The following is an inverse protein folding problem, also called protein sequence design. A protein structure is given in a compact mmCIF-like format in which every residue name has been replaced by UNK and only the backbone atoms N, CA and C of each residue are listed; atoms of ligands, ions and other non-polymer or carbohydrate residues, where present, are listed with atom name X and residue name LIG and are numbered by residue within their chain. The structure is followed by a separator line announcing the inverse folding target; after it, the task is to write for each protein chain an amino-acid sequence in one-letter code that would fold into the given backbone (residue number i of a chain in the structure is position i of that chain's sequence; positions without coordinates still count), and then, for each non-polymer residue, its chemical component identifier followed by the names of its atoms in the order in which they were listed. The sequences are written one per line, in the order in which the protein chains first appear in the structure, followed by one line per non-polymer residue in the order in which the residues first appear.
data_IF_294106540812
#
_entry.id   IF_294106540812
#
_cell.length_a   1.000
_cell.length_b   1.000
_cell.length_c   1.000
_cell.angle_alpha   90.00
_cell.angle_beta   90.00
_cell.angle_gamma   90.00
#
_symmetry.space_group_name_H-M   'P 1'
#
loop_
_entity.id
_entity.type
_entity.pdbx_description
1 polymer ?
#
# COMPACT_ATOMS: atom_id res chain seq x y z
N UNK A 1 -8.34 -14.98 12.47
CA UNK A 1 -8.14 -13.57 12.36
C UNK A 1 -9.22 -12.70 11.15
N UNK A 2 -8.92 -11.57 10.64
CA UNK A 2 -10.08 -11.35 10.40
C UNK A 2 -9.88 -10.95 8.83
N UNK A 3 -10.71 -12.04 7.95
CA UNK A 3 -10.55 -11.71 6.61
C UNK A 3 -10.92 -10.51 6.04
N UNK A 4 -10.31 -9.75 5.08
CA UNK A 4 -10.71 -8.33 4.71
C UNK A 4 -11.20 -8.80 3.13
N UNK A 5 -11.86 -7.59 2.77
CA UNK A 5 -12.38 -8.19 1.13
C UNK A 5 -11.94 -6.58 0.63
N UNK A 6 -11.52 -6.84 -0.88
CA UNK A 6 -10.96 -5.80 -1.41
C UNK A 6 -11.10 -6.00 -2.66
N UNK A 7 -12.41 -5.31 -3.82
CA UNK A 7 -12.73 -5.90 -5.06
C UNK A 7 -13.08 -7.13 -4.62
N UNK A 8 -13.45 -8.03 -4.34
CA UNK A 8 -13.40 -9.40 -4.50
C UNK A 8 -12.34 -10.66 -3.98
N UNK A 9 -11.35 -10.22 -3.83
CA UNK A 9 -10.26 -10.02 -3.12
C UNK A 9 -10.10 -10.66 -1.98
N UNK A 10 -10.17 -11.84 -1.42
CA UNK A 10 -10.08 -11.89 0.07
C UNK A 10 -8.73 -11.90 0.85
N UNK A 11 -8.62 -11.29 1.67
CA UNK A 11 -7.08 -10.92 1.89
C UNK A 11 -6.94 -11.77 3.68
N UNK A 12 -5.96 -12.05 4.24
CA UNK A 12 -5.76 -12.60 5.21
C UNK A 12 -4.57 -11.09 5.99
N UNK A 13 -5.16 -10.46 7.16
CA UNK A 13 -3.95 -9.43 7.77
C UNK A 13 -3.74 -10.24 9.16
N UNK A 14 -2.56 -10.42 9.10
CA UNK A 14 -1.86 -11.55 10.11
C UNK A 14 -0.33 -10.38 11.07
N UNK A 15 -0.42 -10.94 11.45
CA UNK A 15 1.24 -10.33 12.46
C UNK A 15 0.93 -8.77 12.60
N UNK A 16 0.01 -8.36 13.47
CA UNK A 16 -0.15 -7.14 13.72
C UNK A 16 1.01 -6.81 14.89
N UNK A 17 2.04 -6.04 14.58
CA UNK A 17 3.12 -5.31 15.12
C UNK A 17 3.33 -4.13 15.59
N UNK A 18 2.45 -3.38 14.71
CA UNK A 18 2.44 -1.72 15.39
C UNK A 18 1.08 -0.88 14.95
N UNK A 19 0.82 -0.03 15.67
CA UNK A 19 0.05 0.91 15.14
C UNK A 19 0.43 2.11 15.43
N UNK A 20 0.60 2.91 13.96
CA UNK A 20 1.05 4.24 14.16
C UNK A 20 0.29 5.34 14.12
N UNK A 21 1.20 5.92 15.18
CA UNK A 21 0.83 6.62 16.43
C UNK A 21 -0.49 6.42 16.83
N UNK A 22 -1.18 7.18 18.11
CA UNK A 22 -2.37 6.89 18.67
C UNK A 22 -3.21 7.14 18.25
N UNK A 23 -4.23 5.94 17.52
CA UNK A 23 -5.30 6.31 16.59
C UNK A 23 -5.06 5.80 15.14
N UNK A 24 -4.01 6.25 14.71
CA UNK A 24 -3.29 5.83 13.26
C UNK A 24 -3.79 4.07 12.89
N UNK A 25 -3.27 3.85 11.60
CA UNK A 25 -3.27 2.75 11.13
C UNK A 25 -2.38 1.72 11.68
N UNK A 26 -3.17 0.31 11.46
CA UNK A 26 -1.96 -0.88 12.46
C UNK A 26 -1.34 -1.39 10.65
N UNK A 27 -0.13 -1.62 11.49
CA UNK A 27 1.22 -2.47 10.75
C UNK A 27 0.61 -3.71 10.60
N UNK A 28 0.68 -4.49 9.42
CA UNK A 28 0.50 -5.82 9.63
C UNK A 28 0.87 -6.62 8.44
N UNK A 29 1.11 -7.61 8.14
CA UNK A 29 1.67 -8.71 6.76
C UNK A 29 0.28 -9.14 6.30
N UNK A 30 0.42 -9.12 5.02
CA UNK A 30 -0.51 -9.61 4.22
C UNK A 30 -0.68 -10.89 3.41
N UNK A 31 -1.62 -11.53 3.21
CA UNK A 31 -1.86 -12.63 2.13
C UNK A 31 -3.09 -12.42 1.55
N UNK A 32 -2.37 -13.09 0.09
CA UNK A 32 -4.09 -13.25 -0.64
C UNK A 32 -3.63 -14.97 -1.26
N UNK A 33 -4.67 -15.96 -1.26
CA UNK A 33 -4.91 -17.56 -1.66
C UNK A 33 -3.57 -18.15 -0.60
N UNK A 34 -3.13 -17.53 0.27
CA UNK A 34 -2.03 -18.07 1.33
C UNK A 34 -1.05 -17.96 1.50
N UNK A 35 -0.45 -16.84 0.10
CA UNK A 35 0.74 -16.53 -0.50
C UNK A 35 1.18 -14.92 0.52
N UNK A 36 2.48 -15.04 0.66
CA UNK A 36 2.53 -13.53 1.19
C UNK A 36 2.84 -12.79 0.37
N UNK A 37 2.14 -11.37 0.19
CA UNK A 37 2.55 -10.66 -0.79
C UNK A 37 3.42 -9.70 -0.38
N UNK A 38 3.47 -8.99 1.23
CA UNK A 38 4.10 -8.06 1.47
C UNK A 38 4.04 -7.92 3.42
N UNK A 39 5.03 -7.95 4.03
CA UNK A 39 5.30 -7.50 5.34
C UNK A 39 5.42 -5.95 5.28
N UNK A 40 4.57 -5.70 6.77
CA UNK A 40 4.81 -4.33 7.01
C UNK A 40 3.87 -3.79 6.38
N UNK A 41 2.65 -3.95 5.94
CA UNK A 41 1.87 -3.21 5.17
C UNK A 41 1.14 -2.41 6.09
N UNK A 42 0.79 -1.10 5.62
CA UNK A 42 -0.69 -0.39 6.41
C UNK A 42 -1.82 -1.05 6.13
N UNK A 43 -2.66 -1.56 7.02
CA UNK A 43 -3.88 -2.33 7.46
C UNK A 43 -5.12 -1.27 6.93
N UNK A 44 -6.09 -2.03 5.96
CA UNK A 44 -7.15 -1.53 5.38
C UNK A 44 -6.72 -0.53 4.36
N UNK A 45 -5.42 -0.31 3.13
CA UNK A 45 -5.00 1.00 2.69
C UNK A 45 -4.48 0.12 1.14
N UNK A 46 -5.63 -0.35 0.68
CA UNK A 46 -5.31 -1.02 -1.00
C UNK A 46 -6.42 -0.40 -1.85
N UNK A 47 -5.01 -0.57 -2.78
CA UNK A 47 -6.38 0.06 -4.04
C UNK A 47 -5.99 -1.33 -5.12
N UNK A 48 -7.18 -1.46 -6.13
CA UNK A 48 -7.36 -2.85 -6.96
C UNK A 48 -7.19 -1.76 -7.84
N UNK A 49 -6.69 -2.31 -8.64
CA UNK A 49 -6.61 -2.14 -10.33
C UNK A 49 -7.26 -3.38 -11.15
N UNK A 50 -8.34 -3.09 -11.47
CA UNK A 50 -8.90 -4.09 -12.15
C UNK A 50 -8.48 -4.93 -13.74
N UNK A 51 -7.96 -3.66 -14.37
CA UNK A 51 -7.64 -3.70 -15.43
C UNK A 51 -6.58 -4.67 -15.87
N UNK A 52 -5.32 -3.94 -15.01
CA UNK A 52 -4.20 -4.23 -14.62
C UNK A 52 -3.61 -5.16 -14.21
N UNK A 53 -4.88 -5.75 -13.61
CA UNK A 53 -4.72 -6.83 -12.08
C UNK A 53 -3.19 -6.56 -11.11
N UNK A 54 -3.37 -5.31 -10.40
CA UNK A 54 -2.74 -4.88 -9.63
C UNK A 54 -3.04 -4.62 -8.41
N UNK A 55 -2.55 -4.57 -7.40
CA UNK A 55 -2.78 -4.38 -6.03
C UNK A 55 -2.28 -3.69 -5.16
N UNK A 56 -2.11 -2.44 -5.48
CA UNK A 56 -1.35 -1.20 -5.00
C UNK A 56 -1.15 -1.42 -3.69
N UNK A 57 -0.39 -1.05 -2.46
CA UNK A 57 -0.65 -1.21 -0.85
C UNK A 57 0.69 0.32 -0.65
N UNK A 58 0.54 0.59 0.84
CA UNK A 58 1.38 1.05 1.27
C UNK A 58 2.50 0.24 2.64
N UNK A 59 3.67 0.32 2.44
CA UNK A 59 4.68 -0.86 3.08
C UNK A 59 5.18 0.59 4.01
N UNK A 60 5.49 0.07 5.24
CA UNK A 60 6.21 0.77 6.34
C UNK A 60 7.51 0.07 6.36
N UNK A 61 8.37 1.42 6.66
CA UNK A 61 9.70 0.86 6.63
C UNK A 61 10.46 1.72 8.48
N UNK A 62 11.18 0.97 8.72
CA UNK A 62 11.74 1.64 9.71
C UNK A 62 13.31 0.60 10.09
N UNK A 63 14.26 1.82 9.74
CA UNK A 63 15.68 1.87 9.32
C UNK A 63 16.05 2.80 11.13
N UNK A 64 16.55 2.04 12.36
CA UNK A 64 16.90 2.90 13.38
C UNK A 64 15.94 3.83 13.87
N UNK A 65 16.49 4.95 13.55
CA UNK A 65 15.02 5.87 14.23
C UNK A 65 14.30 6.95 12.91
N UNK A 66 14.82 6.31 11.37
CA UNK A 66 13.98 6.94 10.17
C UNK A 66 13.07 6.18 9.47
N UNK A 67 11.54 6.36 9.32
CA UNK A 67 10.41 5.70 9.16
C UNK A 67 9.54 6.46 8.38
N UNK A 68 9.60 5.35 7.31
CA UNK A 68 8.95 6.29 6.09
C UNK A 68 8.11 5.23 5.03
N UNK A 69 7.78 5.52 4.25
CA UNK A 69 6.29 4.22 3.84
C UNK A 69 6.75 4.24 2.31
N UNK A 70 6.67 3.26 1.30
CA UNK A 70 6.64 2.93 0.33
C UNK A 70 5.54 2.89 -0.62
N UNK A 71 5.42 2.97 -2.13
CA UNK A 71 4.01 2.69 -2.71
C UNK A 71 4.61 1.07 -2.87
N UNK A 72 3.67 0.22 -3.09
CA UNK A 72 4.24 -1.20 -3.57
C UNK A 72 3.08 -1.43 -4.48
N UNK A 73 2.97 -2.18 -5.12
CA UNK A 73 1.99 -2.47 -6.03
C UNK A 73 2.16 -4.50 -6.34
N UNK A 74 1.11 -5.51 -6.09
CA UNK A 74 1.55 -6.92 -6.47
C UNK A 74 0.41 -7.21 -7.61
N UNK A 75 1.30 -7.57 -8.52
CA UNK A 75 0.83 -8.33 -10.18
C UNK A 75 0.13 -9.56 -9.60
N UNK A 76 -1.05 -9.75 -9.20
CA UNK A 76 -1.77 -10.55 -9.38
C UNK A 76 -1.28 -12.07 -10.54
N UNK A 77 -1.27 -11.37 -11.30
CA UNK A 77 -1.00 -12.65 -12.92
C UNK A 77 0.12 -13.52 -12.51
N UNK A 78 1.06 -12.56 -12.25
CA UNK A 78 2.72 -13.05 -11.75
C UNK A 78 3.11 -13.26 -10.90
N UNK A 79 2.36 -12.96 -9.47
CA UNK A 79 2.46 -13.52 -8.12
C UNK A 79 3.65 -12.77 -7.75
N UNK A 80 3.90 -11.35 -8.46
CA UNK A 80 5.34 -10.50 -7.87
C UNK A 80 4.57 -9.31 -7.20
N UNK A 81 5.72 -9.06 -6.42
CA UNK A 81 5.46 -8.02 -5.92
C UNK A 81 6.82 -6.74 -6.14
N UNK A 82 5.86 -5.65 -6.12
CA UNK A 82 6.95 -4.36 -6.84
C UNK A 82 6.56 -3.36 -5.96
N UNK A 83 7.94 -2.38 -5.60
CA UNK A 83 8.05 -1.34 -4.75
C UNK A 83 8.35 -0.33 -5.50
N UNK A 84 7.94 0.60 -5.39
CA UNK A 84 8.31 2.45 -5.92
C UNK A 84 9.55 2.75 -5.15
N UNK A 85 10.63 3.39 -5.80
CA UNK A 85 11.71 3.72 -5.28
C UNK A 85 11.14 5.04 -4.42
N UNK A 86 10.19 5.96 -4.48
CA UNK A 86 9.45 7.09 -3.75
C UNK A 86 9.48 6.59 -2.40
N UNK A 87 10.18 7.60 -1.10
CA UNK A 87 9.81 7.23 0.12
C UNK A 87 8.84 8.47 0.57
N UNK A 88 8.00 8.61 1.40
CA UNK A 88 7.02 9.29 1.85
C UNK A 88 6.85 9.16 3.80
N UNK A 89 7.39 10.48 4.20
CA UNK A 89 7.23 10.85 5.49
C UNK A 89 5.36 9.95 5.77
N UNK A 90 4.22 10.24 5.66
CA UNK A 90 3.29 9.66 5.74
C UNK A 90 2.38 9.82 4.18
N UNK A 91 1.62 8.75 3.84
CA UNK A 91 1.17 8.10 2.86
C UNK A 91 -0.15 7.53 2.93
N UNK A 92 -1.18 8.17 2.54
CA UNK A 92 -3.10 7.11 2.34
C UNK A 92 -3.03 7.38 1.12
N UNK A 93 -3.20 5.82 0.31
CA UNK A 93 -3.59 5.96 -1.18
C UNK A 93 -5.24 5.86 -1.14
N UNK A 94 -5.63 7.01 -2.01
CA UNK A 94 -6.99 7.47 -2.26
C UNK A 94 -7.50 6.05 -3.43
N UNK A 95 -7.61 6.52 -4.93
CA UNK A 95 -8.72 5.95 -5.66
C UNK A 95 -7.48 6.22 -6.68
N UNK A 96 -7.89 5.31 -8.14
CA UNK A 96 -7.13 5.75 -9.41
C UNK A 96 -7.55 6.36 -9.95
N UNK A 97 -7.13 7.59 -10.25
CA UNK A 97 -7.68 8.72 -11.29
C UNK A 97 -7.68 8.25 -12.64
N UNK A 98 -6.46 7.60 -13.02
CA UNK A 98 -6.57 6.76 -14.53
C UNK A 98 -5.95 5.25 -14.28
N UNK A 99 -5.50 5.22 -15.65
CA UNK A 99 -4.63 3.84 -15.66
C UNK A 99 -3.39 4.07 -15.10
N UNK A 100 -2.98 5.49 -15.12
CA UNK A 100 -1.54 5.30 -14.47
C UNK A 100 -1.34 6.52 -13.40
N UNK A 101 -2.75 6.75 -12.91
CA UNK A 101 -2.51 7.73 -12.06
C UNK A 101 -3.28 7.44 -10.88
N UNK A 102 -2.69 7.20 -9.34
CA UNK A 102 -2.67 6.92 -8.23
C UNK A 102 -2.86 8.33 -7.23
N UNK A 103 -4.17 8.74 -6.60
CA UNK A 103 -4.59 9.41 -5.79
C UNK A 103 -3.34 9.56 -4.01
N UNK A 104 -2.83 10.23 -3.81
CA UNK A 104 -2.16 10.10 -2.54
C UNK A 104 -2.77 11.21 -1.25
N UNK A 105 -2.63 10.55 -0.29
CA UNK A 105 -2.75 12.12 0.87
C UNK A 105 -1.73 11.64 1.58
N UNK A 106 -1.05 13.08 2.16
CA UNK A 106 0.51 13.10 2.79
C UNK A 106 -0.44 13.21 4.41
N UNK A 107 -1.66 12.26 4.78
CA UNK A 107 -2.31 12.56 6.12
C UNK A 107 -2.58 10.97 5.60
N UNK A 108 -2.97 10.10 7.20
CA UNK A 108 -4.06 9.04 7.57
C UNK A 108 -5.64 9.44 7.75
N UNK A 109 -6.15 10.44 8.22
CA UNK A 109 -6.75 10.75 8.66
C UNK A 109 -7.65 12.10 7.96
N UNK A 110 -7.15 12.48 7.14
CA UNK A 110 -6.70 14.32 6.48
C UNK A 110 -7.01 13.76 5.28
N UNK A 111 -8.36 13.63 4.44
CA UNK A 111 -8.24 13.10 3.37
C UNK A 111 -8.94 14.39 2.87
N UNK A 112 -8.62 15.68 3.20
CA UNK A 112 -8.86 17.18 2.06
C UNK A 112 -7.83 17.36 0.75
N UNK A 113 -8.79 17.59 -0.36
CA UNK A 113 -8.03 17.82 -1.37
C UNK A 113 -6.95 18.80 -1.76
N UNK A 114 -6.87 19.62 -0.56
CA UNK A 114 -5.59 20.18 -0.65
C UNK A 114 -4.03 19.98 0.28
N UNK A 115 -4.41 18.35 0.34
CA UNK A 115 -3.77 17.40 1.04
C UNK A 115 -3.29 16.66 0.26
N UNK A 116 -3.62 16.35 -0.93
CA UNK A 116 -3.27 14.98 -1.78
C UNK A 116 -2.44 15.71 -2.96
N UNK A 117 -1.48 14.83 -2.94
CA UNK A 117 -0.90 14.73 -4.41
C UNK A 117 -1.45 13.61 -5.59
N UNK A 118 -0.81 13.96 -7.12
CA UNK A 118 -1.54 12.52 -8.02
C UNK A 118 0.23 12.29 -8.55
N UNK A 119 -0.16 10.41 -7.87
CA UNK A 119 1.18 9.98 -8.34
C UNK A 119 1.54 9.02 -9.38
N UNK A 120 1.93 9.61 -10.62
CA UNK A 120 2.00 9.38 -11.76
C UNK A 120 2.91 7.69 -12.08
N UNK A 121 2.43 7.00 -12.46
CA UNK A 121 3.18 5.32 -12.16
C UNK A 121 3.86 5.40 -13.43
N UNK A 122 3.91 6.17 -14.30
CA UNK A 122 5.03 6.19 -15.55
C UNK A 122 6.17 7.05 -15.27
N UNK A 123 5.89 7.80 -14.41
CA UNK A 123 7.39 8.91 -13.68
C UNK A 123 8.62 8.09 -12.84
N UNK A 124 7.75 6.80 -12.23
CA UNK A 124 8.46 6.26 -10.82
C UNK A 124 9.54 4.88 -11.71
N UNK A 125 10.56 4.85 -11.25
CA UNK A 125 11.53 3.66 -11.25
C UNK A 125 10.51 2.67 -9.96
N UNK A 126 10.63 1.10 -10.18
CA UNK A 126 10.53 0.09 -9.44
C UNK A 126 11.22 -1.13 -9.30
N UNK A 127 11.32 -1.38 -8.07
CA UNK A 127 11.99 -3.28 -8.33
C UNK A 127 11.48 -3.74 -7.75
N UNK A 128 11.69 -5.11 -8.43
CA UNK A 128 10.91 -6.07 -7.78
C UNK A 128 11.58 -6.70 -6.45
N UNK A 129 10.74 -7.39 -5.54
CA UNK A 129 10.84 -7.65 -4.42
C UNK A 129 11.14 -9.43 -4.05
N UNK A 130 11.59 -9.76 -3.79
CA UNK A 130 12.00 -10.97 -3.72
C UNK A 130 11.75 -11.71 -2.45
#
# INVERSE_FOLDING_TARGET
MPTYTVANLEFELFNGQEVIRMGGPCICDARLNNELIIEKCLSQNFVYDEKGNLLFFLQYHKINYYEYFTINFYQILTKETYQFTREFDMAYLGSLISDHELEIFHAFHDKFRDKSSVFNLDDEDFILLD
#
